data_IF_327585898380
#
_entry.id   IF_327585898380
#
_cell.length_a   1.000
_cell.length_b   1.000
_cell.length_c   1.000
_cell.angle_alpha   90.00
_cell.angle_beta   90.00
_cell.angle_gamma   90.00
#
_symmetry.space_group_name_H-M   'P 1'
#
loop_
_entity.id
_entity.type
_entity.pdbx_description
1 polymer ?
#
# COMPACT_ATOMS: atom_id res chain seq x y z
N UNK A 1 2.78 99.44 34.69
CA UNK A 1 1.52 98.73 34.71
C UNK A 1 1.99 97.41 35.14
N UNK A 2 1.52 97.27 37.03
CA UNK A 2 1.74 95.85 37.69
C UNK A 2 0.54 95.07 37.38
N UNK A 3 1.11 93.84 37.79
CA UNK A 3 0.90 92.89 38.31
C UNK A 3 2.15 91.65 38.39
N UNK A 4 1.83 92.24 40.25
CA UNK A 4 1.58 91.19 41.57
C UNK A 4 1.98 89.30 41.34
N UNK A 5 3.19 89.51 42.39
CA UNK A 5 2.72 88.47 43.74
C UNK A 5 2.39 86.96 42.94
N UNK A 6 4.30 86.49 43.46
CA UNK A 6 4.21 84.60 44.32
C UNK A 6 2.81 84.83 45.28
N UNK A 7 2.39 83.90 45.00
CA UNK A 7 1.65 82.65 46.46
C UNK A 7 1.37 81.57 45.95
N UNK A 8 2.16 80.70 46.96
CA UNK A 8 2.28 79.38 46.72
C UNK A 8 0.69 79.03 47.16
N UNK A 9 0.46 77.55 46.49
CA UNK A 9 -0.45 76.59 47.53
C UNK A 9 0.13 75.07 47.00
N UNK A 10 1.20 74.61 48.42
CA UNK A 10 0.79 73.11 48.21
C UNK A 10 -0.28 72.47 48.56
N UNK A 11 -1.04 71.45 47.89
CA UNK A 11 -1.18 70.55 48.86
C UNK A 11 -1.66 69.24 48.21
N UNK A 12 -1.08 68.16 48.33
CA UNK A 12 -2.21 66.58 48.60
C UNK A 12 -2.64 66.50 46.88
N UNK A 13 -2.90 65.04 46.64
CA UNK A 13 -2.19 64.48 47.36
C UNK A 13 -2.55 62.70 45.59
N UNK A 14 -1.21 61.74 46.22
CA UNK A 14 -1.32 60.41 45.27
C UNK A 14 -2.83 60.12 45.49
N UNK A 15 -3.14 59.34 44.14
CA UNK A 15 -3.32 58.24 44.27
C UNK A 15 -3.81 57.55 43.01
N UNK A 16 -3.73 56.15 42.83
CA UNK A 16 -4.41 55.42 41.89
C UNK A 16 -4.06 55.78 40.14
N UNK A 17 -3.69 54.64 39.94
CA UNK A 17 -3.63 53.59 39.16
C UNK A 17 -4.44 53.41 38.09
N UNK A 18 -3.79 53.05 36.76
CA UNK A 18 -4.13 52.02 35.95
C UNK A 18 -5.70 52.11 35.25
N UNK A 19 -5.52 52.66 33.63
CA UNK A 19 -6.46 51.54 32.96
C UNK A 19 -5.73 51.83 31.56
N UNK A 20 -4.25 51.58 31.27
CA UNK A 20 -4.00 51.07 29.72
C UNK A 20 -5.05 50.23 29.66
N UNK A 21 -6.20 50.65 28.58
CA UNK A 21 -7.25 50.15 27.87
C UNK A 21 -6.74 49.55 26.78
N UNK A 22 -6.05 48.37 26.99
CA UNK A 22 -5.69 47.02 26.11
C UNK A 22 -7.38 46.50 25.37
N UNK A 23 -8.18 47.38 24.53
CA UNK A 23 -8.41 46.74 23.74
C UNK A 23 -8.26 45.29 23.08
N UNK A 24 -8.12 44.50 23.80
CA UNK A 24 -8.05 43.00 23.19
C UNK A 24 -9.73 42.87 22.76
N UNK A 25 -9.37 43.29 20.79
CA UNK A 25 -10.56 42.37 19.94
C UNK A 25 -10.73 41.19 20.80
N UNK A 26 -11.38 40.69 22.07
CA UNK A 26 -11.57 39.12 21.79
C UNK A 26 -12.67 38.96 20.92
N UNK A 27 -12.14 38.37 19.41
CA UNK A 27 -13.07 37.59 18.38
C UNK A 27 -13.92 36.90 19.32
N UNK A 28 -15.10 37.39 19.04
CA UNK A 28 -16.05 36.69 20.10
C UNK A 28 -16.07 35.74 18.73
N UNK A 29 -16.08 34.44 18.18
CA UNK A 29 -16.74 33.26 17.51
C UNK A 29 -17.83 34.06 17.70
N UNK A 30 -18.46 34.01 16.67
CA UNK A 30 -19.67 33.96 16.43
C UNK A 30 -20.04 32.39 16.52
N UNK A 31 -20.68 32.34 17.68
CA UNK A 31 -21.22 30.94 18.05
C UNK A 31 -22.21 30.86 17.20
N UNK A 32 -22.25 30.65 15.23
CA UNK A 32 -23.62 30.02 14.86
C UNK A 32 -24.13 28.98 15.20
N UNK A 33 -24.73 29.01 15.70
CA UNK A 33 -26.17 27.90 16.62
C UNK A 33 -25.82 26.73 15.58
N UNK A 34 -24.71 25.84 15.77
CA UNK A 34 -24.72 24.90 14.76
C UNK A 34 -26.39 23.81 14.80
N UNK A 35 -26.53 23.81 13.91
CA UNK A 35 -28.13 23.09 13.00
C UNK A 35 -27.70 21.80 14.69
N UNK A 36 -29.19 21.34 14.78
CA UNK A 36 -29.41 20.11 15.93
C UNK A 36 -29.19 18.76 15.14
N UNK A 37 -28.53 18.84 14.01
CA UNK A 37 -28.46 17.66 13.08
C UNK A 37 -26.49 18.16 13.21
N UNK A 38 -25.85 19.10 12.79
CA UNK A 38 -24.27 18.76 13.08
C UNK A 38 -24.30 18.70 14.63
N UNK A 39 -24.87 18.58 15.92
CA UNK A 39 -24.72 18.69 16.80
C UNK A 39 -24.85 16.71 16.80
N UNK A 40 -25.78 16.52 16.29
CA UNK A 40 -25.88 14.90 16.38
C UNK A 40 -24.62 14.51 15.77
N UNK A 41 -24.41 14.49 14.57
CA UNK A 41 -23.19 13.87 14.04
C UNK A 41 -21.80 14.44 14.39
N UNK A 42 -21.86 15.72 15.46
CA UNK A 42 -20.51 15.73 16.03
C UNK A 42 -20.42 14.43 17.34
N UNK A 43 -21.76 14.61 17.64
CA UNK A 43 -21.68 13.57 18.93
C UNK A 43 -21.99 11.81 18.56
N UNK A 44 -22.10 11.66 17.41
CA UNK A 44 -22.54 9.72 16.88
C UNK A 44 -21.55 9.97 15.95
N UNK A 45 -20.59 10.63 15.31
CA UNK A 45 -19.94 9.88 14.27
C UNK A 45 -18.53 9.62 15.28
N UNK A 46 -17.73 10.51 16.49
CA UNK A 46 -16.64 9.79 16.80
C UNK A 46 -16.61 8.72 17.44
N UNK A 47 -18.08 8.07 17.77
CA UNK A 47 -18.48 7.06 18.91
C UNK A 47 -18.71 5.66 17.59
N UNK A 48 -19.12 6.05 16.14
CA UNK A 48 -18.81 4.93 15.45
C UNK A 48 -17.62 4.45 15.12
N UNK A 49 -16.47 5.46 15.17
CA UNK A 49 -15.30 5.22 14.64
C UNK A 49 -14.40 3.81 15.40
N UNK A 50 -14.48 3.31 16.90
CA UNK A 50 -14.09 2.58 17.05
C UNK A 50 -14.90 1.03 16.41
N UNK A 51 -16.33 0.85 15.71
CA UNK A 51 -16.83 0.02 15.32
C UNK A 51 -16.49 0.03 13.84
N UNK A 52 -16.39 1.08 13.17
CA UNK A 52 -15.60 0.80 11.68
C UNK A 52 -13.75 0.58 11.93
N UNK A 53 -13.39 0.89 13.08
CA UNK A 53 -11.92 0.31 13.16
C UNK A 53 -11.81 -1.20 13.41
N UNK A 54 -13.04 -1.63 14.31
CA UNK A 54 -13.12 -3.06 14.75
C UNK A 54 -13.36 -4.08 13.37
N UNK A 55 -14.02 -3.55 12.41
CA UNK A 55 -15.23 -4.04 11.48
C UNK A 55 -13.59 -4.26 10.20
N UNK A 56 -12.91 -3.42 10.29
CA UNK A 56 -12.33 -2.66 9.26
C UNK A 56 -11.08 -4.09 9.55
N UNK A 57 -10.80 -4.54 10.75
CA UNK A 57 -9.72 -4.91 11.62
C UNK A 57 -10.10 -6.50 10.93
N UNK A 58 -11.21 -7.08 11.46
CA UNK A 58 -11.67 -8.56 11.50
C UNK A 58 -11.81 -8.81 9.66
N UNK A 59 -12.27 -7.44 8.75
CA UNK A 59 -11.91 -7.86 7.20
C UNK A 59 -11.07 -8.40 7.06
N UNK A 60 -9.62 -7.25 7.39
CA UNK A 60 -8.36 -7.47 7.16
C UNK A 60 -8.15 -8.65 7.49
N UNK A 61 -8.15 -8.89 8.99
CA UNK A 61 -7.62 -10.33 9.66
C UNK A 61 -8.46 -11.39 8.41
N UNK A 62 -9.48 -11.58 8.08
CA UNK A 62 -10.09 -12.76 7.51
C UNK A 62 -9.37 -12.86 5.89
N UNK A 63 -9.24 -11.48 5.51
CA UNK A 63 -9.01 -11.59 3.92
C UNK A 63 -7.21 -11.79 4.08
N UNK A 64 -6.47 -11.80 4.90
CA UNK A 64 -5.40 -12.30 4.85
C UNK A 64 -5.35 -13.63 5.38
N UNK A 65 -6.17 -14.30 6.28
CA UNK A 65 -6.06 -15.54 6.24
C UNK A 65 -6.69 -16.01 4.76
N UNK A 66 -7.66 -15.98 4.39
CA UNK A 66 -7.98 -16.53 3.30
C UNK A 66 -6.77 -16.72 1.62
N UNK A 67 -6.18 -15.26 1.79
CA UNK A 67 -5.10 -14.93 0.74
C UNK A 67 -4.02 -16.10 1.26
N UNK A 68 -3.77 -16.20 2.52
CA UNK A 68 -3.09 -17.27 2.95
C UNK A 68 -3.23 -18.81 2.61
N UNK A 69 -4.50 -19.40 2.66
CA UNK A 69 -5.22 -20.13 2.19
C UNK A 69 -5.11 -20.50 0.24
N UNK A 70 -5.25 -19.60 0.16
CA UNK A 70 -5.01 -19.22 -1.64
C UNK A 70 -4.22 -19.55 -1.94
N UNK A 71 -2.96 -18.89 -1.31
CA UNK A 71 -1.06 -19.17 -1.80
C UNK A 71 -1.25 -21.22 -1.28
N UNK A 72 -1.40 -21.59 -0.50
CA UNK A 72 -0.83 -23.10 -0.24
C UNK A 72 -1.58 -23.37 -1.24
N UNK A 73 -2.96 -23.27 -1.62
CA UNK A 73 -3.46 -24.10 -3.12
C UNK A 73 -2.97 -24.12 -3.86
N UNK A 74 -2.55 -22.36 -4.43
CA UNK A 74 -2.05 -22.08 -5.62
C UNK A 74 -0.44 -23.04 -5.52
N UNK A 75 0.35 -23.08 -4.54
CA UNK A 75 1.93 -23.67 -4.53
C UNK A 75 1.59 -25.44 -4.80
N UNK A 76 0.51 -25.79 -4.08
CA UNK A 76 -0.09 -27.57 -4.27
C UNK A 76 -0.44 -27.85 -6.11
N UNK A 77 -1.19 -26.96 -6.62
CA UNK A 77 -1.71 -26.57 -7.62
C UNK A 77 -0.16 -26.76 -8.80
N UNK A 78 0.69 -25.97 -8.44
CA UNK A 78 1.59 -25.19 -9.31
C UNK A 78 2.44 -26.77 -9.37
N UNK A 79 3.01 -27.27 -7.86
CA UNK A 79 3.42 -28.47 -8.02
C UNK A 79 2.68 -30.01 -8.36
N UNK A 80 1.59 -29.88 -8.13
CA UNK A 80 0.82 -31.18 -9.24
C UNK A 80 0.83 -30.46 -10.62
N UNK A 81 0.71 -29.44 -11.69
CA UNK A 81 1.22 -29.14 -12.52
C UNK A 81 2.71 -29.63 -13.16
N UNK A 82 3.50 -28.92 -12.31
CA UNK A 82 5.01 -29.33 -12.26
C UNK A 82 5.66 -30.91 -12.62
N UNK A 83 4.81 -31.62 -11.47
CA UNK A 83 5.02 -33.22 -11.63
C UNK A 83 4.88 -33.77 -12.84
N UNK A 84 3.67 -33.49 -13.31
CA UNK A 84 2.75 -33.89 -14.20
C UNK A 84 3.76 -33.41 -16.18
N UNK A 85 4.58 -32.63 -15.79
CA UNK A 85 5.13 -32.07 -16.97
C UNK A 85 6.48 -32.59 -16.90
N UNK A 86 7.32 -32.80 -15.23
CA UNK A 86 8.35 -33.50 -15.25
C UNK A 86 8.05 -35.07 -15.62
N UNK A 87 6.88 -35.48 -15.41
CA UNK A 87 6.55 -37.23 -15.63
C UNK A 87 6.90 -37.18 -17.65
N UNK A 88 5.92 -35.93 -17.97
CA UNK A 88 6.02 -36.10 -19.64
C UNK A 88 7.39 -35.82 -19.93
N UNK A 89 8.58 -35.02 -19.53
CA UNK A 89 9.86 -34.48 -20.75
C UNK A 89 10.20 -35.35 -19.69
N UNK A 90 10.51 -36.36 -19.20
CA UNK A 90 11.35 -37.71 -18.46
C UNK A 90 10.62 -38.92 -19.25
N UNK A 91 9.77 -39.10 -19.73
CA UNK A 91 9.08 -39.71 -20.86
C UNK A 91 9.55 -39.75 -22.55
N UNK A 92 9.52 -37.77 -22.74
CA UNK A 92 10.13 -37.50 -24.09
C UNK A 92 11.08 -38.12 -24.31
N UNK A 93 12.35 -37.27 -23.20
CA UNK A 93 13.85 -37.78 -22.45
C UNK A 93 14.07 -39.51 -23.32
N UNK A 94 13.48 -40.14 -22.39
CA UNK A 94 13.67 -41.60 -22.43
C UNK A 94 13.37 -41.74 -24.07
N UNK A 95 12.06 -41.38 -24.87
CA UNK A 95 11.79 -41.95 -26.27
C UNK A 95 12.89 -41.34 -27.25
N UNK A 96 13.48 -40.59 -26.68
CA UNK A 96 14.65 -39.54 -27.63
C UNK A 96 16.01 -40.85 -27.24
N UNK A 97 16.36 -40.99 -26.17
CA UNK A 97 17.29 -42.03 -25.82
C UNK A 97 17.16 -42.91 -26.70
N UNK A 98 16.02 -43.77 -26.82
CA UNK A 98 15.80 -45.05 -27.16
C UNK A 98 15.63 -44.95 -28.62
N UNK A 99 15.40 -43.80 -29.46
CA UNK A 99 15.45 -43.36 -30.72
C UNK A 99 17.05 -43.16 -31.19
N UNK A 100 18.20 -42.84 -30.27
CA UNK A 100 18.89 -42.34 -30.73
C UNK A 100 19.89 -43.69 -30.41
N UNK A 101 19.34 -44.80 -29.31
CA UNK A 101 20.35 -45.89 -29.78
C UNK A 101 19.71 -47.20 -30.54
N UNK A 102 18.43 -46.63 -31.17
CA UNK A 102 18.40 -47.60 -32.44
C UNK A 102 18.78 -47.55 -33.90
N UNK A 103 18.87 -46.12 -33.48
CA UNK A 103 19.42 -45.74 -34.98
C UNK A 103 21.13 -45.57 -34.66
N UNK A 104 21.73 -45.72 -33.66
CA UNK A 104 23.33 -46.16 -33.70
C UNK A 104 23.20 -47.57 -34.05
N UNK A 105 22.27 -48.56 -33.65
CA UNK A 105 22.63 -49.73 -34.18
C UNK A 105 22.05 -49.79 -35.48
N UNK A 106 21.61 -49.46 -36.20
CA UNK A 106 21.10 -49.49 -37.51
C UNK A 106 22.09 -49.14 -38.41
N UNK A 107 23.25 -48.20 -38.15
CA UNK A 107 24.09 -47.68 -38.65
C UNK A 107 25.32 -48.48 -38.86
N UNK A 108 25.38 -49.47 -38.15
CA UNK A 108 26.99 -50.20 -37.98
C UNK A 108 26.37 -51.37 -38.92
N UNK A 109 25.18 -51.42 -39.76
CA UNK A 109 24.83 -52.89 -40.65
C UNK A 109 24.90 -52.60 -42.20
N UNK A 110 24.43 -51.30 -42.23
CA UNK A 110 24.72 -50.83 -44.09
C UNK A 110 26.02 -49.50 -44.19
N UNK A 111 26.97 -50.41 -44.76
CA UNK A 111 28.03 -49.74 -45.11
C UNK A 111 28.08 -49.82 -46.48
N UNK A 112 27.38 -49.02 -47.37
CA UNK A 112 27.85 -48.53 -48.77
C UNK A 112 28.55 -47.34 -48.59
N UNK A 113 29.52 -47.59 -49.26
CA UNK A 113 30.46 -46.38 -50.01
C UNK A 113 29.74 -45.28 -50.41
N UNK A 114 30.45 -43.97 -50.67
CA UNK A 114 30.23 -42.77 -51.45
C UNK A 114 29.63 -41.84 -51.20
N UNK A 115 30.40 -40.81 -50.78
CA UNK A 115 29.70 -39.40 -50.78
C UNK A 115 28.53 -38.67 -50.67
N UNK A 116 27.88 -37.89 -50.02
CA UNK A 116 26.88 -37.12 -50.19
C UNK A 116 27.21 -35.91 -49.39
N UNK A 117 27.31 -34.57 -49.89
CA UNK A 117 26.91 -33.29 -49.23
C UNK A 117 25.78 -33.09 -48.80
N UNK A 118 25.13 -33.24 -48.04
CA UNK A 118 23.67 -32.90 -47.97
C UNK A 118 23.82 -31.84 -46.81
N UNK A 119 22.95 -31.08 -48.05
CA UNK A 119 22.53 -29.45 -47.30
C UNK A 119 21.75 -29.01 -46.84
N UNK A 120 21.73 -27.92 -45.74
CA UNK A 120 20.97 -27.51 -45.09
C UNK A 120 19.74 -28.21 -44.44
N UNK A 121 19.47 -28.22 -43.14
CA UNK A 121 18.26 -28.50 -42.35
C UNK A 121 18.19 -27.34 -40.85
N UNK A 122 17.57 -25.85 -41.60
CA UNK A 122 16.98 -25.19 -40.61
C UNK A 122 16.05 -24.21 -41.21
N UNK A 123 14.43 -24.50 -40.24
CA UNK A 123 13.75 -23.91 -40.93
C UNK A 123 14.00 -22.38 -39.73
N UNK A 124 14.34 -21.72 -40.53
CA UNK A 124 14.26 -19.91 -39.53
C UNK A 124 14.86 -18.88 -40.55
N UNK A 125 13.75 -18.50 -41.05
CA UNK A 125 13.68 -17.08 -42.40
C UNK A 125 12.50 -16.48 -42.21
#
# INVERSE_FOLDING_TARGET
MNYTRLQSAFHSTRLASQHAQQHTHRRRYATKTKSAHAQWYADVVPAMIPVALLGSAVYLALQLVQVNLAHEKHLDEAKARLSELETEVNALREERRQNLARASTSETRDSPNVGQVSHRWWPFS
#
